data_IF_235710914758
#
_entry.id   IF_235710914758
#
_cell.length_a   1.000
_cell.length_b   1.000
_cell.length_c   1.000
_cell.angle_alpha   90.00
_cell.angle_beta   90.00
_cell.angle_gamma   90.00
#
_symmetry.space_group_name_H-M   'P 1'
#
loop_
_entity.id
_entity.type
_entity.pdbx_description
1 polymer ?
#
# COMPACT_ATOMS: atom_id res chain seq x y z
N UNK A 1 -7.12 38.51 30.53
CA UNK A 1 -8.14 38.73 29.99
C UNK A 1 -8.68 37.89 28.54
N UNK A 2 -9.32 36.53 29.12
CA UNK A 2 -10.39 36.24 28.98
C UNK A 2 -11.30 36.18 27.58
N UNK A 3 -11.56 34.73 27.00
CA UNK A 3 -12.60 34.22 27.02
C UNK A 3 -12.66 33.11 26.67
N UNK A 4 -12.50 31.94 27.50
CA UNK A 4 -12.92 30.95 26.85
C UNK A 4 -14.42 30.65 26.76
N UNK A 5 -15.19 30.35 25.81
CA UNK A 5 -16.63 29.88 25.35
C UNK A 5 -16.74 28.75 25.39
N UNK A 6 -16.87 27.84 26.31
CA UNK A 6 -16.90 26.49 26.30
C UNK A 6 -19.00 26.56 25.22
N UNK A 7 -18.54 25.31 24.42
CA UNK A 7 -19.92 24.87 23.91
C UNK A 7 -19.79 23.57 24.68
N UNK A 8 -21.20 24.10 25.60
CA UNK A 8 -21.19 23.12 26.95
C UNK A 8 -23.50 23.37 26.95
N UNK A 9 -23.85 22.62 26.09
CA UNK A 9 -25.54 22.89 26.27
C UNK A 9 -26.13 22.13 25.23
N UNK A 10 -26.56 20.60 24.99
CA UNK A 10 -27.17 20.31 24.46
C UNK A 10 -28.07 19.17 24.88
N UNK A 11 -28.11 19.15 26.00
CA UNK A 11 -28.40 18.03 27.35
C UNK A 11 -29.52 18.11 28.03
N UNK A 12 -30.93 19.06 27.62
CA UNK A 12 -31.73 19.71 28.09
C UNK A 12 -32.83 19.94 27.10
N UNK A 13 -33.55 18.98 26.75
CA UNK A 13 -35.11 18.70 26.58
C UNK A 13 -34.98 17.15 26.58
N UNK A 14 -35.30 17.03 27.87
CA UNK A 14 -35.49 15.65 28.43
C UNK A 14 -37.57 16.45 28.83
N UNK A 15 -38.52 16.25 28.22
CA UNK A 15 -39.98 16.48 28.56
C UNK A 15 -40.19 15.42 29.75
N UNK A 16 -41.01 16.32 30.43
CA UNK A 16 -41.15 14.86 31.57
C UNK A 16 -42.28 14.42 31.42
N UNK A 17 -41.89 13.14 31.83
CA UNK A 17 -42.66 11.84 31.43
C UNK A 17 -43.99 12.12 31.76
N UNK A 18 -45.03 12.08 30.96
CA UNK A 18 -46.76 12.22 30.74
C UNK A 18 -46.93 10.66 31.96
N UNK A 19 -47.81 11.23 33.18
CA UNK A 19 -47.78 9.81 33.95
C UNK A 19 -48.74 8.73 33.39
N UNK A 20 -48.36 7.58 32.93
CA UNK A 20 -48.97 6.91 32.42
C UNK A 20 -48.21 6.36 30.74
N UNK A 21 -47.02 7.41 30.46
CA UNK A 21 -46.95 7.52 28.98
C UNK A 21 -45.82 6.39 28.78
N UNK A 22 -45.01 5.83 29.97
CA UNK A 22 -43.83 4.92 29.85
C UNK A 22 -44.26 3.65 30.14
N UNK A 23 -45.53 3.63 30.98
CA UNK A 23 -46.22 2.08 30.94
C UNK A 23 -46.98 1.55 29.91
N UNK A 24 -47.67 2.67 29.13
CA UNK A 24 -48.37 2.69 27.55
C UNK A 24 -47.14 2.05 26.60
N UNK A 25 -46.37 3.05 26.51
CA UNK A 25 -45.05 2.86 25.68
C UNK A 25 -44.75 1.40 25.98
N UNK A 26 -44.22 0.89 27.06
CA UNK A 26 -43.67 -1.00 27.55
C UNK A 26 -44.83 -1.68 26.75
N UNK A 27 -46.26 -1.24 26.85
CA UNK A 27 -47.40 -2.00 26.06
C UNK A 27 -47.14 -2.41 25.41
N UNK A 28 -46.84 -1.31 24.39
CA UNK A 28 -46.42 -1.50 22.85
C UNK A 28 -45.79 -2.52 22.91
N UNK A 29 -44.01 -1.91 22.59
CA UNK A 29 -42.77 -2.58 22.62
C UNK A 29 -43.03 -4.30 23.24
N UNK A 30 -43.88 -4.23 24.15
CA UNK A 30 -44.72 -5.87 24.49
C UNK A 30 -45.30 -6.61 23.71
N UNK A 31 -46.16 -5.67 23.03
CA UNK A 31 -46.98 -6.69 21.80
C UNK A 31 -46.38 -6.82 20.25
N UNK A 32 -44.67 -6.33 20.09
CA UNK A 32 -44.57 -7.23 19.23
C UNK A 32 -44.05 -8.28 19.20
N UNK A 33 -44.47 -8.87 17.88
CA UNK A 33 -44.08 -10.36 17.80
C UNK A 33 -42.70 -10.84 16.71
N UNK A 34 -41.78 -10.81 17.66
CA UNK A 34 -40.44 -10.95 17.33
C UNK A 34 -40.25 -12.20 15.84
N UNK A 35 -41.69 -12.72 16.03
CA UNK A 35 -41.52 -14.02 15.20
C UNK A 35 -42.07 -13.29 13.73
N UNK A 36 -42.90 -12.70 13.67
CA UNK A 36 -43.51 -11.33 12.88
C UNK A 36 -42.38 -10.60 11.76
N UNK A 37 -42.33 -9.93 13.14
CA UNK A 37 -40.89 -9.07 12.95
C UNK A 37 -39.91 -9.90 11.88
N UNK A 38 -39.20 -10.82 12.35
CA UNK A 38 -38.27 -11.51 11.54
C UNK A 38 -38.78 -12.44 10.19
N UNK A 39 -39.99 -12.76 9.96
CA UNK A 39 -40.25 -13.10 8.52
C UNK A 39 -40.30 -11.90 7.80
N UNK A 40 -40.93 -10.92 8.23
CA UNK A 40 -41.11 -9.46 7.15
C UNK A 40 -39.46 -9.12 6.46
N UNK A 41 -38.26 -9.18 7.51
CA UNK A 41 -37.36 -9.00 7.51
C UNK A 41 -36.74 -9.81 6.50
N UNK A 42 -36.92 -11.00 6.78
CA UNK A 42 -36.31 -12.18 6.01
C UNK A 42 -37.18 -12.05 4.48
N UNK A 43 -38.43 -12.03 4.38
CA UNK A 43 -38.89 -11.33 2.96
C UNK A 43 -38.36 -10.14 1.82
N UNK A 44 -37.74 -9.42 3.11
CA UNK A 44 -37.01 -8.12 2.13
C UNK A 44 -35.73 -8.24 2.01
N UNK A 45 -35.34 -8.83 2.91
CA UNK A 45 -33.18 -8.69 3.33
C UNK A 45 -32.70 -10.15 1.67
N UNK A 46 -33.61 -10.69 1.25
CA UNK A 46 -33.42 -11.24 0.32
C UNK A 46 -33.31 -10.47 -1.21
N UNK A 47 -34.09 -9.34 -1.36
CA UNK A 47 -34.28 -8.61 -2.26
C UNK A 47 -33.09 -7.95 -2.29
N UNK A 48 -32.19 -7.43 -1.22
CA UNK A 48 -31.07 -6.34 -1.34
C UNK A 48 -29.63 -7.11 -2.05
N UNK A 49 -29.24 -6.24 -2.95
CA UNK A 49 -27.96 -7.06 -3.70
C UNK A 49 -27.05 -7.50 -2.77
N UNK A 50 -26.45 -8.76 -2.61
CA UNK A 50 -24.94 -8.84 -1.77
C UNK A 50 -25.69 -10.33 -0.95
N UNK A 51 -27.30 -10.17 -0.82
CA UNK A 51 -27.85 -11.29 0.11
C UNK A 51 -28.43 -12.06 -0.99
N UNK A 52 -28.51 -11.77 -2.61
CA UNK A 52 -29.26 -13.22 -3.27
C UNK A 52 -27.92 -13.68 -4.42
N UNK A 53 -27.26 -14.26 -4.20
CA UNK A 53 -27.24 -15.85 -3.16
C UNK A 53 -26.55 -15.49 -2.23
N UNK A 54 -27.46 -15.41 -1.22
CA UNK A 54 -26.89 -14.93 0.67
C UNK A 54 -25.02 -15.86 0.80
N UNK A 55 -24.05 -15.03 0.72
CA UNK A 55 -22.94 -16.29 0.88
C UNK A 55 -22.96 -16.83 2.46
N UNK A 56 -24.05 -16.38 3.51
CA UNK A 56 -24.18 -16.82 4.97
C UNK A 56 -25.38 -17.88 4.76
N UNK A 57 -25.88 -18.52 5.56
CA UNK A 57 -27.12 -19.55 5.93
C UNK A 57 -28.42 -19.24 6.22
N UNK A 58 -28.84 -18.92 6.00
CA UNK A 58 -30.48 -18.62 6.03
C UNK A 58 -30.76 -18.55 7.46
N UNK A 59 -30.24 -19.78 8.10
CA UNK A 59 -31.06 -19.99 9.28
C UNK A 59 -29.75 -19.27 10.33
N UNK A 60 -28.78 -18.97 9.92
CA UNK A 60 -27.98 -17.50 10.86
C UNK A 60 -28.40 -16.05 10.27
N UNK A 61 -28.71 -16.11 9.16
CA UNK A 61 -29.56 -14.56 8.75
C UNK A 61 -30.81 -14.69 9.81
N UNK A 62 -31.58 -15.24 10.12
CA UNK A 62 -33.04 -15.76 10.40
C UNK A 62 -32.31 -15.23 11.81
N UNK A 63 -31.87 -16.18 12.45
CA UNK A 63 -30.91 -16.36 14.18
C UNK A 63 -30.61 -15.07 14.31
N UNK A 64 -29.68 -14.36 13.52
CA UNK A 64 -28.96 -12.88 13.96
C UNK A 64 -30.16 -11.70 13.65
N UNK A 65 -31.39 -11.94 12.80
CA UNK A 65 -32.29 -11.20 12.86
C UNK A 65 -33.15 -11.24 13.97
N UNK A 66 -33.65 -12.07 14.35
CA UNK A 66 -34.19 -12.41 15.69
C UNK A 66 -33.62 -11.93 17.12
N UNK A 67 -31.95 -12.34 17.18
CA UNK A 67 -31.35 -11.11 17.79
C UNK A 67 -31.42 -10.01 18.01
N UNK A 68 -31.05 -9.05 16.45
CA UNK A 68 -31.42 -8.16 16.35
C UNK A 68 -32.58 -7.08 16.69
N UNK A 69 -33.67 -7.85 15.96
CA UNK A 69 -34.87 -7.26 16.75
C UNK A 69 -34.83 -6.82 18.19
N UNK A 70 -35.26 -8.28 19.08
CA UNK A 70 -34.86 -8.41 20.12
C UNK A 70 -34.23 -7.31 20.99
N UNK A 71 -33.02 -7.43 20.42
CA UNK A 71 -32.06 -6.18 21.52
C UNK A 71 -32.87 -4.88 21.01
N UNK A 72 -32.87 -4.35 19.65
CA UNK A 72 -33.88 -3.10 19.60
C UNK A 72 -34.50 -2.63 20.37
N UNK A 73 -35.72 -3.53 20.06
CA UNK A 73 -36.94 -3.65 21.49
C UNK A 73 -35.83 -3.38 22.97
N UNK A 74 -35.38 -3.95 23.09
CA UNK A 74 -34.63 -3.96 24.74
C UNK A 74 -33.78 -2.39 24.63
N UNK A 75 -33.09 -1.73 23.46
CA UNK A 75 -33.04 -0.50 23.55
C UNK A 75 -34.38 0.29 23.92
N UNK A 76 -34.85 0.31 23.20
CA UNK A 76 -36.02 1.36 23.27
C UNK A 76 -37.08 1.25 24.51
N UNK A 77 -36.74 0.05 25.14
CA UNK A 77 -37.17 -0.15 26.63
C UNK A 77 -36.58 0.84 27.71
N UNK A 78 -35.01 0.71 27.66
CA UNK A 78 -34.06 1.29 27.94
C UNK A 78 -34.24 3.02 27.76
N UNK A 79 -34.40 3.31 26.46
CA UNK A 79 -34.36 4.35 26.42
C UNK A 79 -32.82 4.61 25.46
N UNK A 80 -32.00 4.11 25.19
CA UNK A 80 -31.30 3.86 24.31
C UNK A 80 -29.85 2.36 24.58
N UNK A 81 -29.02 2.24 24.24
CA UNK A 81 -28.12 2.02 24.51
C UNK A 81 -26.66 2.28 25.64
N UNK A 82 -26.77 2.29 26.76
CA UNK A 82 -25.28 2.49 27.38
C UNK A 82 -24.31 2.00 26.99
N UNK A 83 -23.87 0.69 26.28
CA UNK A 83 -23.07 0.19 25.97
C UNK A 83 -23.11 -0.62 24.85
N UNK A 84 -21.89 -0.94 23.77
CA UNK A 84 -22.31 -1.51 23.23
C UNK A 84 -22.78 -3.38 22.84
N UNK A 85 -23.49 -3.70 22.51
CA UNK A 85 -24.15 -4.78 21.95
C UNK A 85 -23.77 -6.13 21.10
N UNK A 86 -23.63 -6.99 22.21
CA UNK A 86 -23.16 -8.29 21.64
C UNK A 86 -23.57 -8.80 19.75
N UNK A 87 -25.05 -8.60 19.59
CA UNK A 87 -25.73 -8.60 18.40
C UNK A 87 -24.56 -8.07 17.31
N UNK A 88 -24.69 -6.57 17.62
CA UNK A 88 -24.10 -5.72 16.53
C UNK A 88 -22.96 -6.08 16.20
N UNK A 89 -21.92 -6.66 16.73
CA UNK A 89 -20.60 -6.76 16.94
C UNK A 89 -20.64 -7.89 15.84
N UNK A 90 -21.76 -9.53 16.45
CA UNK A 90 -21.69 -10.26 15.40
C UNK A 90 -22.23 -10.17 14.26
N UNK A 91 -22.91 -9.15 14.05
CA UNK A 91 -23.93 -8.96 12.75
C UNK A 91 -22.73 -8.43 11.88
N UNK A 92 -22.07 -7.51 12.42
CA UNK A 92 -20.89 -6.42 11.57
C UNK A 92 -19.41 -7.42 11.36
N UNK A 93 -19.20 -8.43 12.33
CA UNK A 93 -17.81 -9.33 12.10
C UNK A 93 -18.37 -10.55 11.10
N UNK A 94 -19.94 -11.37 10.92
CA UNK A 94 -20.16 -12.49 10.41
C UNK A 94 -20.64 -11.81 9.04
N UNK A 95 -21.13 -10.76 8.70
CA UNK A 95 -20.92 -9.34 7.36
C UNK A 95 -19.67 -9.67 6.40
N UNK A 96 -18.81 -9.12 7.10
CA UNK A 96 -17.17 -8.78 7.16
C UNK A 96 -16.78 -10.03 6.31
N UNK A 97 -16.56 -10.97 7.27
CA UNK A 97 -16.39 -12.42 6.88
C UNK A 97 -17.01 -13.08 5.98
N UNK A 98 -17.77 -12.51 5.34
CA UNK A 98 -19.31 -13.45 4.50
C UNK A 98 -18.56 -12.45 3.35
N UNK A 99 -17.73 -11.27 2.83
CA UNK A 99 -17.62 -10.76 2.15
C UNK A 99 -18.83 -9.63 1.55
N UNK A 100 -19.81 -9.97 2.25
CA UNK A 100 -21.03 -8.91 2.03
C UNK A 100 -20.49 -7.19 1.76
N UNK A 101 -20.72 -6.69 0.49
CA UNK A 101 -20.45 -5.14 1.15
C UNK A 101 -21.36 -4.42 2.32
N UNK A 102 -20.91 -2.99 2.48
CA UNK A 102 -20.95 -2.82 3.30
C UNK A 102 -22.48 -2.14 3.95
N UNK A 103 -22.29 -1.17 2.12
CA UNK A 103 -23.63 -0.81 1.07
C UNK A 103 -25.03 -1.58 1.78
N UNK A 104 -24.81 -3.24 1.18
CA UNK A 104 -25.48 -4.16 1.29
C UNK A 104 -25.97 -4.25 2.87
N UNK A 105 -25.16 -4.08 3.97
CA UNK A 105 -25.50 -4.53 5.22
C UNK A 105 -26.08 -3.44 5.70
N UNK A 106 -26.08 -2.16 5.09
CA UNK A 106 -26.40 -0.68 5.69
C UNK A 106 -27.98 -0.92 5.20
N UNK A 107 -28.48 -1.68 3.65
CA UNK A 107 -29.18 -1.52 3.59
C UNK A 107 -30.24 -2.37 4.44
N UNK A 108 -30.02 -3.41 4.62
CA UNK A 108 -30.03 -4.81 5.51
C UNK A 108 -30.92 -4.11 6.61
N UNK A 109 -30.04 -3.50 7.49
CA UNK A 109 -30.45 -2.78 8.78
C UNK A 109 -31.59 -1.88 8.57
N UNK A 110 -31.72 -1.43 7.27
CA UNK A 110 -32.74 -0.36 6.97
C UNK A 110 -34.00 -1.13 6.93
N UNK A 111 -34.00 -2.32 6.47
CA UNK A 111 -35.05 -2.54 6.59
C UNK A 111 -35.53 -3.37 7.56
N UNK A 112 -34.43 -3.46 8.90
CA UNK A 112 -34.90 -4.21 10.03
C UNK A 112 -35.86 -3.00 10.56
N UNK A 113 -35.17 -1.36 10.77
CA UNK A 113 -35.91 -0.26 11.23
C UNK A 113 -37.25 -0.28 10.57
N UNK A 114 -37.61 -0.28 9.37
CA UNK A 114 -38.37 0.22 8.54
C UNK A 114 -39.14 -1.18 9.07
N UNK A 115 -39.19 -2.48 9.05
CA UNK A 115 -40.07 -3.71 9.46
C UNK A 115 -39.99 -3.25 11.05
N UNK A 116 -39.66 -2.77 12.17
CA UNK A 116 -39.93 -2.71 12.97
C UNK A 116 -40.70 -1.41 13.38
N UNK A 117 -40.49 -0.70 12.90
CA UNK A 117 -41.19 0.99 12.45
C UNK A 117 -42.99 0.44 12.09
N UNK A 118 -43.15 -0.31 10.58
CA UNK A 118 -44.63 -0.08 10.24
C UNK A 118 -45.34 -1.65 11.41
N UNK A 119 -44.37 -2.31 11.83
CA UNK A 119 -45.12 -3.43 12.90
C UNK A 119 -45.24 -2.40 14.08
N UNK A 120 -44.48 -1.22 14.99
CA UNK A 120 -44.92 -0.52 15.77
C UNK A 120 -45.75 0.69 15.87
N UNK A 121 -46.28 0.72 14.32
CA UNK A 121 -47.31 1.86 14.06
C UNK A 121 -48.62 1.16 14.00
N UNK A 122 -48.50 -0.01 13.49
CA UNK A 122 -49.96 -0.75 13.30
C UNK A 122 -50.25 -1.43 14.66
N UNK A 123 -49.54 -1.57 15.55
CA UNK A 123 -50.37 -2.25 16.93
C UNK A 123 -50.54 -0.93 17.73
N UNK A 124 -49.93 0.35 17.60
CA UNK A 124 -50.88 1.31 18.01
C UNK A 124 -51.90 1.68 17.79
N UNK A 125 -52.78 2.58 18.52
CA UNK A 125 -54.30 2.73 18.57
C UNK A 125 -53.95 4.04 17.66
N UNK A 126 -54.67 4.63 17.31
CA UNK A 126 -55.03 5.92 17.33
C UNK A 126 -55.12 6.83 18.49
N UNK A 127 -55.52 6.47 19.68
CA UNK A 127 -54.76 7.47 20.92
C UNK A 127 -53.37 7.18 21.07
N UNK A 128 -52.72 6.40 20.89
CA UNK A 128 -51.43 6.49 20.73
C UNK A 128 -50.42 6.93 20.48
N UNK A 129 -51.27 7.93 19.30
CA UNK A 129 -50.34 8.73 17.95
C UNK A 129 -49.27 9.68 18.67
N UNK A 130 -50.01 10.33 19.68
CA UNK A 130 -48.49 11.39 20.11
C UNK A 130 -47.84 10.89 21.14
N UNK A 131 -47.79 9.57 21.76
CA UNK A 131 -47.27 8.95 22.16
C UNK A 131 -45.87 8.34 21.38
N UNK A 132 -46.56 7.74 20.26
CA UNK A 132 -45.31 7.54 19.53
C UNK A 132 -44.81 8.58 18.37
N UNK A 133 -44.88 9.67 18.63
CA UNK A 133 -44.73 10.86 17.93
C UNK A 133 -43.21 11.97 19.39
N UNK A 134 -43.79 11.19 20.57
CA UNK A 134 -42.93 11.68 21.67
C UNK A 134 -41.53 10.94 21.52
N UNK A 135 -42.00 9.25 21.50
CA UNK A 135 -41.20 8.23 21.13
C UNK A 135 -40.32 8.54 20.26
N UNK A 136 -40.15 9.19 19.17
CA UNK A 136 -39.85 9.46 17.89
C UNK A 136 -38.12 9.36 17.87
N UNK A 137 -37.98 10.24 18.74
CA UNK A 137 -36.20 10.91 19.07
C UNK A 137 -35.39 9.41 19.70
N UNK A 138 -36.11 8.80 20.84
CA UNK A 138 -35.59 7.41 21.47
C UNK A 138 -35.37 6.58 20.13
N UNK A 139 -36.28 6.09 19.33
CA UNK A 139 -36.51 5.25 18.55
C UNK A 139 -35.59 5.66 17.51
N UNK A 140 -35.43 6.56 16.96
CA UNK A 140 -34.03 7.04 15.89
C UNK A 140 -32.65 6.89 16.51
N UNK A 141 -32.31 7.73 17.69
CA UNK A 141 -31.38 7.28 18.48
C UNK A 141 -30.84 6.05 18.80
N UNK A 142 -32.01 4.94 19.14
CA UNK A 142 -31.21 3.74 19.34
C UNK A 142 -31.15 2.78 17.98
N UNK A 143 -32.09 3.28 16.98
CA UNK A 143 -31.43 2.73 15.55
C UNK A 143 -29.62 2.96 15.32
N UNK A 144 -29.83 4.59 15.27
CA UNK A 144 -28.74 5.20 14.79
C UNK A 144 -27.62 4.44 15.37
N UNK A 145 -27.87 4.30 16.95
CA UNK A 145 -26.58 3.79 17.63
C UNK A 145 -26.01 2.43 16.80
N UNK A 146 -27.18 1.46 17.20
CA UNK A 146 -27.06 -0.19 16.64
C UNK A 146 -26.37 0.07 15.32
N UNK A 147 -26.42 0.64 14.41
CA UNK A 147 -26.20 0.93 12.95
C UNK A 147 -24.77 1.12 13.47
N UNK A 148 -24.45 2.04 13.99
CA UNK A 148 -23.37 3.12 14.50
C UNK A 148 -21.76 1.88 14.96
N UNK A 149 -22.47 0.75 15.69
CA UNK A 149 -21.62 -0.26 16.58
C UNK A 149 -21.58 -1.50 15.26
N UNK A 150 -22.90 -1.63 14.22
CA UNK A 150 -22.37 -2.90 13.12
C UNK A 150 -21.37 -2.30 12.49
N UNK A 151 -21.42 -0.94 11.80
CA UNK A 151 -20.29 -0.21 11.12
C UNK A 151 -19.23 0.00 11.63
N UNK A 152 -19.05 0.08 12.70
CA UNK A 152 -17.57 -0.46 13.66
C UNK A 152 -16.92 -1.61 13.78
N UNK A 153 -17.82 -2.43 14.09
CA UNK A 153 -17.54 -3.68 14.20
C UNK A 153 -17.24 -4.37 12.73
N UNK A 154 -17.66 -4.18 11.22
CA UNK A 154 -17.52 -4.51 9.98
C UNK A 154 -16.46 -3.79 9.65
N UNK A 155 -16.06 -2.84 9.85
CA UNK A 155 -14.72 -1.94 10.09
C UNK A 155 -13.58 -2.67 10.57
N UNK A 156 -13.75 -2.91 11.58
CA UNK A 156 -12.23 -3.45 12.61
C UNK A 156 -12.04 -4.71 12.15
N UNK A 157 -13.23 -5.79 11.98
CA UNK A 157 -13.08 -6.72 11.17
C UNK A 157 -12.51 -6.72 9.79
N UNK A 158 -12.58 -6.28 8.95
CA UNK A 158 -11.98 -6.03 7.47
C UNK A 158 -10.62 -5.82 7.79
N UNK A 159 -10.44 -4.11 8.91
CA UNK A 159 -9.19 -3.95 9.14
C UNK A 159 -8.09 -5.27 9.94
N UNK A 160 -8.60 -6.24 10.55
CA UNK A 160 -8.44 -7.23 10.89
C UNK A 160 -7.67 -8.36 10.36
N UNK A 161 -8.59 -8.64 9.11
CA UNK A 161 -8.51 -9.44 7.97
C UNK A 161 -7.05 -9.07 7.25
N UNK A 162 -7.19 -7.50 6.92
CA UNK A 162 -5.92 -7.23 5.89
C UNK A 162 -4.91 -7.92 6.62
N UNK A 163 -5.00 -7.28 7.55
CA UNK A 163 -3.71 -7.56 8.56
C UNK A 163 -3.50 -8.90 8.93
N UNK A 164 -3.61 -9.40 8.85
CA UNK A 164 -3.67 -10.88 9.15
C UNK A 164 -3.00 -11.63 7.73
N UNK A 165 -4.04 -10.78 6.80
CA UNK A 165 -3.12 -11.46 5.15
C UNK A 165 -1.87 -10.63 5.03
N UNK A 166 -1.34 -9.28 5.28
CA UNK A 166 -0.33 -8.03 5.64
C UNK A 166 0.40 -9.39 6.18
N UNK A 167 0.55 -9.84 7.41
CA UNK A 167 1.48 -10.72 8.19
C UNK A 167 1.75 -11.76 7.61
N UNK A 168 0.89 -12.92 6.84
CA UNK A 168 0.77 -14.03 6.23
C UNK A 168 2.33 -13.80 4.84
N UNK A 169 1.60 -12.56 4.43
CA UNK A 169 2.99 -12.24 2.91
C UNK A 169 3.90 -11.40 3.96
N UNK A 170 4.03 -10.84 4.67
CA UNK A 170 5.38 -10.88 5.10
C UNK A 170 6.09 -11.69 5.80
N UNK A 171 5.84 -12.95 6.41
CA UNK A 171 6.15 -13.73 6.61
C UNK A 171 6.76 -14.69 5.58
N UNK A 172 5.89 -14.67 4.49
CA UNK A 172 6.38 -15.65 3.47
C UNK A 172 7.52 -15.03 2.76
N UNK A 173 7.31 -13.28 2.58
CA UNK A 173 8.55 -12.64 2.04
C UNK A 173 10.03 -12.56 2.62
N UNK A 174 9.60 -12.50 4.09
CA UNK A 174 10.83 -12.78 5.09
C UNK A 174 11.49 -13.87 4.95
N UNK A 175 11.06 -14.86 4.67
CA UNK A 175 11.42 -16.86 4.70
C UNK A 175 12.34 -16.51 3.22
N UNK A 176 12.00 -15.94 2.30
CA UNK A 176 12.89 -15.80 0.73
C UNK A 176 14.26 -14.72 1.24
N UNK A 177 14.36 -13.94 2.24
CA UNK A 177 15.16 -13.25 2.06
C UNK A 177 16.18 -13.97 3.20
N UNK A 178 15.64 -15.08 4.12
CA UNK A 178 16.36 -15.74 5.34
C UNK A 178 17.01 -16.58 4.56
N UNK A 179 16.51 -17.52 3.69
CA UNK A 179 16.95 -18.62 2.78
C UNK A 179 17.86 -18.39 1.67
N UNK A 180 19.05 -18.34 1.51
CA UNK A 180 19.91 -18.13 0.21
C UNK A 180 19.70 -18.82 -0.89
N UNK A 181 19.25 -20.14 -1.08
CA UNK A 181 19.21 -21.18 -1.61
C UNK A 181 18.20 -22.13 -1.50
N UNK A 182 16.53 -21.85 -1.65
CA UNK A 182 15.63 -22.05 -1.09
C UNK A 182 14.87 -23.61 -2.50
N UNK A 183 14.11 -24.47 -1.98
CA UNK A 183 14.06 -25.45 -3.05
C UNK A 183 12.87 -25.01 -4.01
N UNK A 184 12.88 -25.72 -5.07
CA UNK A 184 12.11 -25.27 -6.27
C UNK A 184 10.41 -25.56 -5.49
N UNK A 185 10.42 -26.22 -4.57
CA UNK A 185 9.19 -27.02 -4.13
C UNK A 185 8.79 -25.75 -2.78
N UNK A 186 9.45 -25.05 -2.35
CA UNK A 186 9.24 -24.12 -1.19
C UNK A 186 9.04 -22.56 -1.85
N UNK A 187 9.69 -22.64 -3.38
CA UNK A 187 9.27 -21.10 -4.11
C UNK A 187 7.98 -21.46 -4.50
N UNK A 188 7.79 -22.66 -5.06
CA UNK A 188 6.28 -22.83 -5.65
C UNK A 188 5.15 -22.27 -4.54
N UNK A 189 5.39 -23.06 -3.07
CA UNK A 189 4.86 -22.50 -2.12
C UNK A 189 4.68 -20.94 -1.70
N UNK A 190 5.34 -20.89 -1.65
CA UNK A 190 5.70 -19.08 -1.63
C UNK A 190 5.24 -18.29 -2.77
N UNK A 191 5.34 -18.13 -3.80
CA UNK A 191 4.88 -17.99 -4.75
C UNK A 191 3.46 -18.05 -4.91
N UNK A 192 3.20 -19.53 -5.08
CA UNK A 192 1.25 -19.83 -4.78
C UNK A 192 0.80 -18.43 -3.18
N UNK A 193 1.64 -18.50 -2.44
CA UNK A 193 0.63 -17.88 -1.29
C UNK A 193 0.82 -16.42 -1.17
N UNK A 194 1.53 -15.71 -2.10
CA UNK A 194 1.57 -14.29 -2.71
C UNK A 194 0.87 -14.38 -3.37
N UNK A 195 0.12 -15.16 -4.34
CA UNK A 195 -1.03 -14.83 -5.54
C UNK A 195 0.06 -15.01 -6.86
N UNK A 196 1.49 -15.29 -7.21
CA UNK A 196 2.16 -15.24 -7.56
C UNK A 196 2.43 -16.66 -8.77
N UNK A 197 2.93 -16.12 -10.10
CA UNK A 197 3.40 -17.20 -10.33
C UNK A 197 5.25 -17.05 -10.48
N UNK A 198 5.64 -18.92 -9.74
CA UNK A 198 6.97 -18.62 -9.51
C UNK A 198 7.99 -18.01 -10.72
N UNK A 199 7.95 -18.31 -11.99
CA UNK A 199 8.93 -17.54 -12.89
C UNK A 199 8.41 -16.34 -13.95
N UNK A 200 7.40 -15.75 -13.29
CA UNK A 200 6.81 -14.84 -13.80
C UNK A 200 7.68 -13.21 -13.55
N UNK A 201 7.83 -12.72 -14.58
CA UNK A 201 9.44 -11.79 -13.98
C UNK A 201 8.66 -10.73 -13.28
N UNK A 202 9.59 -10.02 -12.19
CA UNK A 202 9.26 -9.54 -11.17
C UNK A 202 9.80 -7.62 -11.41
N UNK A 203 9.41 -6.73 -11.09
CA UNK A 203 10.37 -5.31 -10.93
C UNK A 203 10.04 -5.60 -9.96
N UNK A 204 11.54 -5.36 -8.98
CA UNK A 204 12.49 -4.99 -7.53
C UNK A 204 12.90 -3.82 -7.72
N UNK A 205 12.76 -2.94 -6.50
CA UNK A 205 12.81 -1.47 -6.30
C UNK A 205 13.53 -1.09 -4.97
N UNK A 206 14.63 -0.67 -4.71
CA UNK A 206 15.37 -0.40 -3.26
C UNK A 206 15.27 1.13 -3.17
N UNK A 207 15.17 2.03 -2.01
CA UNK A 207 15.02 3.06 -1.55
C UNK A 207 15.72 3.26 -0.61
N UNK A 208 16.64 3.88 0.25
CA UNK A 208 17.63 4.55 1.68
C UNK A 208 17.23 5.81 1.97
N UNK A 209 17.60 5.60 3.08
CA UNK A 209 17.95 6.79 3.64
C UNK A 209 16.18 7.83 3.66
N UNK A 210 16.55 8.46 3.43
CA UNK A 210 15.42 9.69 3.01
C UNK A 210 14.16 9.83 1.91
N UNK A 211 15.26 8.72 0.97
CA UNK A 211 14.35 8.47 -0.75
C UNK A 211 13.29 7.20 -0.54
N UNK A 212 13.37 6.34 0.87
CA UNK A 212 11.90 5.88 1.45
C UNK A 212 10.95 6.32 1.35
N UNK A 213 10.54 7.57 1.71
CA UNK A 213 9.16 8.40 1.62
C UNK A 213 8.90 8.24 0.21
N UNK A 214 9.84 8.59 -0.62
CA UNK A 214 8.86 9.02 -1.64
C UNK A 214 9.21 7.79 -2.51
N UNK A 215 9.55 6.80 -2.40
CA UNK A 215 9.31 5.17 -2.52
C UNK A 215 7.98 4.32 -2.02
N UNK A 216 7.83 5.08 -1.06
CA UNK A 216 6.23 4.84 -0.04
C UNK A 216 5.11 5.51 -0.74
N UNK A 217 5.69 6.85 -1.33
CA UNK A 217 3.93 6.97 -2.10
C UNK A 217 4.20 6.42 -3.71
N UNK A 218 4.97 6.19 -4.15
CA UNK A 218 4.97 5.56 -5.74
C UNK A 218 4.60 3.93 -5.25
N UNK A 219 4.68 3.42 -3.94
CA UNK A 219 3.90 2.22 -3.25
C UNK A 219 2.76 2.46 -3.25
N UNK A 220 1.85 3.53 -2.85
CA UNK A 220 0.76 3.59 -2.12
C UNK A 220 -0.41 3.97 -3.53
N UNK A 221 0.59 4.97 -4.38
CA UNK A 221 -0.22 4.93 -5.27
C UNK A 221 -0.63 3.86 -6.10
N UNK A 222 0.49 2.93 -6.36
CA UNK A 222 0.28 1.93 -7.65
C UNK A 222 -0.74 0.76 -7.06
N UNK A 223 -0.79 1.01 -5.61
CA UNK A 223 -1.91 -0.03 -4.67
C UNK A 223 -3.01 0.72 -4.81
N UNK A 224 -3.29 1.71 -4.78
CA UNK A 224 -4.72 2.84 -4.84
C UNK A 224 -5.49 2.70 -6.43
N UNK A 225 -4.49 2.36 -6.93
CA UNK A 225 -4.96 2.35 -8.63
C UNK A 225 -5.01 1.03 -9.09
N UNK A 226 -4.98 -0.24 -8.31
CA UNK A 226 -5.05 -1.55 -8.24
C UNK A 226 -4.20 -2.53 -8.49
N UNK A 227 -2.99 -1.43 -8.45
CA UNK A 227 -1.82 -2.75 -8.68
C UNK A 227 -1.23 -3.28 -7.32
N UNK A 228 -1.09 -4.97 -7.81
CA UNK A 228 -0.50 -5.55 -6.32
C UNK A 228 1.29 -4.98 -6.39
N UNK A 229 1.75 -4.83 -4.99
CA UNK A 229 2.94 -4.66 -4.56
C UNK A 229 3.30 -4.70 -2.82
N UNK A 230 4.21 -5.67 -3.27
CA UNK A 230 4.90 -6.26 -1.71
C UNK A 230 6.15 -5.39 -1.58
N UNK A 231 6.27 -5.43 -0.26
CA UNK A 231 7.56 -4.91 0.34
C UNK A 231 8.47 -5.65 1.70
N UNK A 232 9.34 -5.08 1.33
CA UNK A 232 10.61 -5.33 2.70
C UNK A 232 11.22 -5.00 3.23
N UNK A 233 11.57 -4.81 4.83
CA UNK A 233 13.05 -4.35 4.73
C UNK A 233 14.02 -5.17 4.99
N UNK A 234 15.18 -5.09 4.38
CA UNK A 234 16.66 -5.04 4.65
C UNK A 234 17.44 -4.06 5.69
N UNK A 235 17.10 -4.21 6.87
CA UNK A 235 17.60 -3.29 7.65
C UNK A 235 16.85 -1.41 7.41
N UNK A 236 17.94 -0.67 7.02
CA UNK A 236 17.14 0.46 6.95
C UNK A 236 16.57 0.82 5.63
N UNK A 237 17.05 -0.51 4.67
CA UNK A 237 16.47 -0.24 3.28
C UNK A 237 15.05 -0.85 2.95
N UNK A 238 14.25 0.10 2.45
CA UNK A 238 13.26 -0.61 1.39
C UNK A 238 12.92 -0.92 0.32
N UNK A 239 12.78 -2.18 0.64
CA UNK A 239 12.56 -2.97 -0.74
C UNK A 239 10.77 -3.40 -1.14
N UNK A 240 10.94 -3.11 -2.61
CA UNK A 240 9.54 -3.20 -3.07
C UNK A 240 9.61 -4.00 -4.26
N UNK A 241 8.71 -4.82 -4.40
CA UNK A 241 8.87 -5.82 -5.72
C UNK A 241 7.04 -5.79 -6.31
N UNK A 242 6.83 -6.04 -7.69
CA UNK A 242 5.62 -5.97 -8.09
C UNK A 242 5.49 -6.72 -9.27
N UNK A 243 4.87 -7.89 -9.48
CA UNK A 243 4.97 -8.23 -11.45
C UNK A 243 4.94 -7.51 -11.89
N UNK A 244 5.79 -7.95 -13.13
CA UNK A 244 6.14 -7.47 -14.39
C UNK A 244 4.60 -7.68 -15.36
N UNK A 245 3.44 -6.20 -15.66
CA UNK A 245 2.54 -6.73 -16.64
C UNK A 245 2.47 -7.18 -17.50
N UNK A 246 1.91 -7.99 -18.20
CA UNK A 246 2.41 -8.42 -19.82
C UNK A 246 1.42 -7.34 -19.90
N UNK A 247 1.84 -6.76 -20.69
CA UNK A 247 1.25 -5.88 -21.93
C UNK A 247 1.92 -4.55 -21.35
N UNK A 248 1.55 -3.25 -22.38
CA UNK A 248 2.03 -1.91 -22.20
C UNK A 248 0.53 -1.57 -21.58
N UNK A 249 0.22 -1.96 -20.70
CA UNK A 249 -1.36 -1.12 -19.75
C UNK A 249 -0.63 0.58 -19.40
N UNK A 250 -1.91 1.39 -19.56
CA UNK A 250 -1.55 2.54 -19.27
C UNK A 250 -0.75 2.48 -17.30
N UNK A 251 -1.46 1.83 -16.67
CA UNK A 251 -0.73 1.46 -15.01
C UNK A 251 0.36 1.26 -14.44
N UNK A 252 1.07 0.35 -15.77
CA UNK A 252 2.51 0.22 -15.97
C UNK A 252 3.22 1.35 -16.54
N UNK A 253 3.36 2.06 -17.62
CA UNK A 253 3.62 2.61 -17.83
C UNK A 253 3.73 3.91 -16.76
N UNK A 254 2.36 4.27 -16.13
CA UNK A 254 2.31 5.14 -14.99
C UNK A 254 3.30 4.96 -13.89
N UNK A 255 3.54 4.05 -13.46
CA UNK A 255 4.82 3.10 -12.07
C UNK A 255 5.97 3.31 -13.20
N UNK A 256 6.59 3.15 -14.21
CA UNK A 256 7.91 3.20 -14.71
C UNK A 256 8.10 4.66 -15.00
N UNK A 257 7.47 5.57 -14.99
CA UNK A 257 7.65 7.02 -15.47
C UNK A 257 8.12 7.29 -13.49
N UNK A 258 7.31 7.41 -12.77
CA UNK A 258 7.38 7.35 -11.21
C UNK A 258 8.69 6.90 -10.70
N UNK A 259 9.31 5.83 -11.18
CA UNK A 259 10.29 5.24 -10.86
C UNK A 259 11.70 5.97 -11.21
N UNK A 260 11.30 6.12 -12.73
CA UNK A 260 12.38 6.66 -13.61
C UNK A 260 12.88 8.69 -12.87
N UNK A 261 11.64 8.73 -12.62
CA UNK A 261 11.80 10.11 -11.80
C UNK A 261 12.57 10.05 -10.10
N UNK A 262 12.33 8.96 -9.60
CA UNK A 262 12.63 8.57 -7.97
C UNK A 262 14.08 8.45 -7.86
N UNK A 263 14.80 8.78 -6.33
CA UNK A 263 16.13 8.20 -6.43
C UNK A 263 15.96 6.99 -5.86
N UNK A 264 15.81 5.67 -6.35
CA UNK A 264 15.87 4.47 -6.50
C UNK A 264 16.99 3.58 -7.36
N UNK A 265 17.27 2.24 -6.91
CA UNK A 265 17.86 1.46 -7.63
C UNK A 265 16.68 0.90 -8.05
N UNK A 266 16.49 0.30 -9.46
CA UNK A 266 16.26 -1.26 -9.73
C UNK A 266 16.18 -1.85 -10.60
N UNK A 267 15.76 -3.64 -10.59
CA UNK A 267 16.09 -4.16 -11.05
C UNK A 267 15.38 -5.65 -11.56
N UNK A 268 14.97 -5.88 -12.69
CA UNK A 268 14.21 -6.86 -12.95
C UNK A 268 14.54 -8.35 -12.48
N UNK A 269 14.03 -9.06 -12.08
CA UNK A 269 14.05 -10.63 -11.44
C UNK A 269 12.91 -11.24 -12.46
N UNK A 270 13.93 -12.40 -12.63
CA UNK A 270 13.17 -13.98 -14.03
C UNK A 270 12.41 -14.53 -13.21
N UNK A 271 11.89 -14.24 -11.62
CA UNK A 271 10.83 -14.88 -11.03
C UNK A 271 11.47 -14.75 -9.24
N UNK A 272 10.87 -15.49 -8.46
CA UNK A 272 10.98 -15.33 -7.72
C UNK A 272 12.04 -16.06 -6.65
N UNK A 273 12.67 -17.05 -7.49
CA UNK A 273 13.74 -17.47 -7.06
C UNK A 273 15.16 -16.42 -6.96
N UNK A 274 14.75 -15.37 -8.12
CA UNK A 274 16.27 -14.18 -8.06
C UNK A 274 15.83 -13.18 -7.43
N UNK A 275 14.47 -13.17 -6.75
CA UNK A 275 13.95 -12.22 -6.04
C UNK A 275 14.99 -11.44 -4.90
N UNK A 276 15.45 -12.59 -4.08
CA UNK A 276 16.68 -12.30 -2.86
C UNK A 276 17.87 -11.17 -3.90
N UNK A 277 18.22 -12.42 -4.80
CA UNK A 277 19.58 -11.22 -5.66
C UNK A 277 19.28 -10.21 -6.10
N UNK A 278 18.06 -10.29 -6.55
CA UNK A 278 17.89 -8.65 -7.21
C UNK A 278 17.84 -7.32 -6.30
N UNK A 279 17.43 -7.86 -5.00
CA UNK A 279 16.73 -6.88 -4.42
C UNK A 279 18.28 -6.44 -3.06
N UNK A 280 18.92 -7.44 -3.33
CA UNK A 280 20.23 -6.96 -2.91
C UNK A 280 21.05 -5.85 -4.21
N UNK A 281 21.12 -6.45 -5.25
CA UNK A 281 21.26 -5.70 -6.53
C UNK A 281 20.56 -4.36 -6.44
N UNK A 282 19.38 -4.02 -6.71
CA UNK A 282 18.48 -2.94 -6.29
C UNK A 282 18.87 -2.15 -4.85
N UNK A 283 19.12 -2.62 -3.87
CA UNK A 283 20.02 -1.53 -2.76
C UNK A 283 21.23 -1.27 -3.18
N UNK A 284 22.32 -1.82 -3.51
CA UNK A 284 23.51 -1.52 -3.55
C UNK A 284 23.35 -0.31 -5.45
N UNK A 285 22.23 -0.55 -6.03
CA UNK A 285 22.37 0.39 -7.10
C UNK A 285 21.68 1.68 -6.67
N UNK A 286 21.12 1.43 -5.24
CA UNK A 286 20.15 2.75 -4.62
C UNK A 286 21.43 3.75 -3.72
N UNK A 287 22.36 2.91 -3.19
CA UNK A 287 23.64 3.34 -2.39
C UNK A 287 24.49 4.27 -3.42
N UNK A 288 24.01 4.31 -4.53
CA UNK A 288 25.67 4.88 -5.37
C UNK A 288 25.07 5.66 -6.05
N UNK A 289 23.74 6.37 -5.88
CA UNK A 289 22.85 6.97 -6.90
C UNK A 289 23.92 8.31 -5.71
N UNK A 290 24.26 9.38 -6.87
CA UNK A 290 25.20 10.31 -5.91
C UNK A 290 24.06 11.30 -5.14
N UNK A 291 24.28 12.44 -4.32
CA UNK A 291 23.58 13.96 -3.76
C UNK A 291 22.83 14.37 -4.71
N UNK A 292 23.64 14.75 -5.82
CA UNK A 292 22.77 15.54 -6.82
C UNK A 292 21.59 15.14 -7.56
N UNK A 293 21.85 13.40 -7.89
CA UNK A 293 21.14 12.70 -9.15
C UNK A 293 19.97 12.53 -8.38
N UNK A 294 18.86 12.71 -8.86
CA UNK A 294 17.26 12.73 -8.88
C UNK A 294 16.64 11.59 -9.56
N UNK A 295 17.34 10.50 -10.42
CA UNK A 295 16.42 9.52 -11.55
C UNK A 295 17.42 8.53 -10.57
N UNK A 296 16.16 7.08 -11.28
CA UNK A 296 16.65 5.97 -10.56
C UNK A 296 17.83 5.44 -11.50
N UNK A 297 18.15 4.46 -10.55
CA UNK A 297 19.74 3.82 -11.10
C UNK A 297 19.26 2.30 -11.23
N UNK A 298 20.07 2.32 -12.83
CA UNK A 298 19.76 0.85 -13.31
C UNK A 298 20.85 0.51 -13.29
N UNK A 299 20.93 -1.36 -13.62
CA UNK A 299 22.30 -1.99 -13.84
C UNK A 299 23.15 -1.25 -14.90
N UNK A 300 22.43 -0.76 -15.81
CA UNK A 300 23.10 -0.64 -17.27
C UNK A 300 23.95 1.03 -16.94
N UNK A 301 23.34 1.84 -16.27
CA UNK A 301 23.50 2.92 -15.55
C UNK A 301 24.28 3.10 -14.72
N UNK A 302 24.54 1.91 -13.34
CA UNK A 302 24.85 1.80 -12.31
C UNK A 302 26.04 0.71 -12.14
N UNK A 303 26.33 0.04 -13.11
CA UNK A 303 27.72 -0.84 -12.90
C UNK A 303 28.90 -0.92 -13.05
N UNK A 304 28.99 0.83 -13.07
CA UNK A 304 30.33 1.04 -12.87
C UNK A 304 30.76 1.46 -11.55
N UNK A 305 29.68 1.84 -10.57
CA UNK A 305 30.15 2.78 -9.91
C UNK A 305 29.85 1.31 -8.68
N UNK A 306 29.24 0.18 -9.32
CA UNK A 306 29.23 -0.68 -8.46
C UNK A 306 30.35 -1.35 -8.32
N UNK A 307 31.31 -1.46 -9.42
CA UNK A 307 32.44 -2.34 -9.19
C UNK A 307 33.44 -1.14 -8.85
N UNK A 308 33.81 0.23 -9.15
CA UNK A 308 34.43 0.91 -8.12
C UNK A 308 34.18 0.96 -6.64
N UNK A 309 33.04 1.04 -6.23
CA UNK A 309 32.78 0.83 -4.80
C UNK A 309 33.39 -0.67 -4.51
N UNK A 310 33.03 -1.70 -5.14
CA UNK A 310 33.31 -3.08 -4.46
C UNK A 310 34.97 -3.10 -4.57
N UNK A 311 35.72 -2.54 -5.31
CA UNK A 311 37.24 -2.47 -5.18
C UNK A 311 37.74 -1.84 -4.64
N UNK A 312 36.97 -0.15 -4.29
CA UNK A 312 37.66 0.25 -3.45
C UNK A 312 37.64 -0.24 -1.73
N UNK A 313 36.28 -0.93 -1.62
CA UNK A 313 35.95 -1.72 -0.40
C UNK A 313 36.79 -2.45 -0.30
N UNK A 314 37.80 -3.40 -1.24
CA UNK A 314 38.68 -4.15 -0.81
C UNK A 314 40.04 -3.73 -1.01
N UNK A 315 40.47 -2.37 -1.11
CA UNK A 315 41.37 -1.39 -1.10
C UNK A 315 42.17 -1.38 -2.28
N UNK A 316 41.70 -2.03 -3.41
CA UNK A 316 42.35 -1.92 -5.17
C UNK A 316 42.02 -0.68 -5.35
N UNK A 317 42.72 0.56 -5.24
CA UNK A 317 42.29 1.92 -5.89
C UNK A 317 43.00 1.21 -7.38
N UNK A 318 42.30 1.13 -8.19
CA UNK A 318 42.38 0.91 -9.48
C UNK A 318 42.94 1.79 -10.59
N UNK A 319 42.96 3.02 -10.22
CA UNK A 319 43.74 4.58 -10.68
C UNK A 319 44.66 4.75 -9.99
N UNK A 320 45.36 4.65 -8.84
CA UNK A 320 47.01 4.80 -8.13
C UNK A 320 47.63 5.40 -9.23
N UNK A 321 48.20 4.70 -10.31
CA UNK A 321 49.21 4.55 -10.87
C UNK A 321 48.76 6.22 -12.55
N UNK A 322 48.09 6.22 -12.53
CA UNK A 322 47.16 6.91 -13.51
C UNK A 322 47.07 8.10 -12.59
N UNK A 323 46.76 8.28 -11.78
CA UNK A 323 46.31 10.15 -10.99
C UNK A 323 48.14 10.26 -10.27
N UNK A 324 48.90 8.73 -9.94
CA UNK A 324 50.17 9.44 -9.93
C UNK A 324 50.99 9.95 -11.56
N UNK A 325 50.78 9.56 -12.69
CA UNK A 325 51.47 9.49 -13.54
C UNK A 325 50.72 11.39 -14.08
N UNK A 326 49.66 11.62 -13.82
CA UNK A 326 48.90 12.55 -14.30
C UNK A 326 49.23 13.87 -13.30
N UNK A 327 49.66 13.15 -11.90
CA UNK A 327 49.88 14.35 -10.96
C UNK A 327 51.57 15.21 -11.49
N UNK A 328 52.30 14.33 -12.37
CA UNK A 328 53.62 14.54 -13.09
C UNK A 328 53.31 16.11 -14.04
N UNK A 329 52.42 16.13 -14.52
CA UNK A 329 51.81 17.50 -15.57
C UNK A 329 51.27 18.46 -15.09
N UNK A 330 51.30 19.96 -15.47
CA UNK A 330 50.57 20.87 -15.17
C UNK A 330 48.86 20.99 -15.42
N UNK A 331 48.50 21.80 -14.10
CA UNK A 331 47.11 21.52 -13.81
C UNK A 331 45.96 21.50 -14.86
N UNK A 332 46.86 22.44 -15.79
CA UNK A 332 45.71 22.91 -17.39
C UNK A 332 45.73 21.59 -18.24
N UNK A 333 47.16 21.14 -18.40
CA UNK A 333 47.19 19.94 -19.18
C UNK A 333 46.72 18.58 -18.87
N UNK A 334 46.53 18.15 -17.38
CA UNK A 334 46.26 17.33 -16.56
C UNK A 334 44.34 17.55 -16.80
N UNK A 335 43.75 18.90 -16.86
CA UNK A 335 42.27 18.97 -17.17
C UNK A 335 41.58 18.55 -18.39
N UNK A 336 42.82 19.07 -19.41
CA UNK A 336 42.60 19.21 -21.35
C UNK A 336 42.51 17.90 -21.27
N UNK A 337 43.13 16.60 -20.77
CA UNK A 337 43.39 15.33 -20.75
C UNK A 337 42.34 14.42 -19.99
N UNK A 338 42.08 15.25 -18.87
CA UNK A 338 41.34 13.83 -18.24
C UNK A 338 40.01 14.35 -18.92
N UNK A 339 39.75 15.52 -19.17
CA UNK A 339 37.99 15.92 -20.06
C UNK A 339 38.20 15.46 -21.40
N UNK A 340 39.25 15.49 -22.37
CA UNK A 340 38.89 14.48 -23.30
C UNK A 340 39.03 13.51 -23.34
N UNK A 341 39.73 12.42 -22.41
CA UNK A 341 39.57 11.04 -21.99
C UNK A 341 37.83 10.65 -21.70
N UNK A 342 37.15 11.58 -21.08
CA UNK A 342 36.04 10.90 -19.98
C UNK A 342 35.15 11.44 -21.77
N UNK A 343 35.19 12.40 -21.93
CA UNK A 343 34.07 12.72 -23.10
C UNK A 343 34.50 11.41 -23.81
N UNK A 344 35.32 11.11 -24.80
CA UNK A 344 35.92 10.18 -25.57
C UNK A 344 35.03 8.82 -24.97
N UNK A 345 35.35 8.43 -23.54
CA UNK A 345 34.73 7.33 -22.86
C UNK A 345 33.24 7.15 -22.87
N UNK A 346 32.76 8.41 -23.02
CA UNK A 346 31.32 8.10 -22.62
C UNK A 346 30.97 8.53 -24.31
N UNK A 347 31.33 8.52 -25.09
CA UNK A 347 30.54 8.89 -26.64
C UNK A 347 31.20 7.62 -27.56
N UNK A 348 32.32 7.37 -26.87
CA UNK A 348 32.99 5.80 -27.69
C UNK A 348 33.30 6.61 -29.26
N UNK A 349 33.46 7.64 -29.50
CA UNK A 349 33.71 8.30 -30.65
C UNK A 349 35.07 9.53 -30.87
N UNK A 350 35.57 9.48 -31.35
CA UNK A 350 36.61 11.07 -31.59
C UNK A 350 35.80 11.99 -32.50
N UNK A 351 35.49 11.91 -33.63
CA UNK A 351 34.75 12.71 -33.97
C UNK A 351 33.32 13.26 -33.38
N UNK A 352 32.72 12.48 -31.92
CA UNK A 352 31.47 13.27 -31.28
C UNK A 352 32.10 14.17 -30.21
N UNK A 353 33.28 13.54 -29.62
CA UNK A 353 34.22 14.16 -28.83
C UNK A 353 34.38 15.32 -28.91
N UNK A 354 35.09 15.45 -30.56
CA UNK A 354 35.54 16.63 -31.16
C UNK A 354 34.16 18.12 -31.02
N UNK A 355 33.09 17.17 -31.08
CA UNK A 355 32.16 17.85 -31.67
C UNK A 355 31.46 18.60 -30.10
N UNK A 356 31.81 18.10 -29.18
CA UNK A 356 31.39 18.14 -27.40
C UNK A 356 32.37 18.99 -26.86
N UNK A 357 33.68 18.79 -27.30
CA UNK A 357 34.98 19.64 -26.61
C UNK A 357 34.86 21.29 -27.53
N UNK A 358 34.37 21.68 -28.86
CA UNK A 358 34.40 22.22 -29.82
C UNK A 358 36.06 22.69 -30.07
N UNK A 359 36.30 21.31 -30.88
CA UNK A 359 37.87 21.28 -31.39
C UNK A 359 37.72 20.46 -32.36
N UNK A 360 39.36 20.53 -33.04
CA UNK A 360 39.40 19.50 -34.70
C UNK A 360 39.58 17.81 -34.24
N UNK A 361 38.91 17.26 -34.48
CA UNK A 361 39.15 15.55 -34.31
C UNK A 361 40.51 15.35 -33.92
N UNK A 362 41.20 15.53 -34.47
CA UNK A 362 43.08 15.68 -34.55
C UNK A 362 43.44 16.18 -32.71
N UNK A 363 43.12 17.45 -32.52
CA UNK A 363 43.25 17.54 -31.47
C UNK A 363 42.84 16.61 -30.30
N UNK A 364 41.49 15.98 -30.30
CA UNK A 364 41.34 15.10 -29.40
C UNK A 364 42.00 13.58 -29.64
N UNK A 365 42.74 13.21 -30.71
CA UNK A 365 43.37 12.19 -30.88
C UNK A 365 44.41 12.66 -30.31
N UNK A 366 45.35 13.76 -30.53
CA UNK A 366 46.58 14.14 -29.86
C UNK A 366 46.25 14.03 -28.14
N UNK A 367 45.50 14.28 -28.03
CA UNK A 367 44.35 14.28 -26.11
C UNK A 367 45.01 13.02 -25.85
N UNK A 368 43.98 11.86 -26.40
CA UNK A 368 43.81 10.51 -25.97
C UNK A 368 45.79 10.20 -26.40
N UNK A 369 46.02 10.04 -27.36
CA UNK A 369 47.47 9.49 -27.30
C UNK A 369 48.35 10.22 -26.38
N UNK A 370 48.61 11.90 -25.87
CA UNK A 370 49.54 12.08 -25.02
C UNK A 370 49.05 11.68 -23.36
N UNK A 371 47.76 11.02 -23.51
CA UNK A 371 47.50 10.65 -22.06
C UNK A 371 47.66 9.32 -22.00
N UNK A 372 47.64 8.21 -23.33
CA UNK A 372 48.18 7.33 -22.85
C UNK A 372 49.86 6.84 -22.58
N UNK A 373 50.54 8.01 -23.30
CA UNK A 373 51.66 8.39 -23.40
C UNK A 373 52.39 8.49 -22.18
N UNK A 374 51.94 9.41 -21.39
CA UNK A 374 52.13 9.71 -19.94
C UNK A 374 51.38 8.53 -18.94
N UNK A 375 50.07 7.91 -18.79
CA UNK A 375 49.89 7.09 -17.79
C UNK A 375 50.42 5.50 -18.29
N UNK A 376 50.70 5.19 -19.56
CA UNK A 376 50.42 3.86 -19.47
C UNK A 376 49.24 3.11 -19.95
N UNK A 377 47.85 4.19 -20.18
CA UNK A 377 46.81 3.49 -19.72
C UNK A 377 46.36 4.17 -21.48
N UNK A 378 45.69 3.36 -22.46
CA UNK A 378 45.01 4.03 -23.87
C UNK A 378 44.14 3.82 -23.72
N UNK A 379 43.44 4.90 -23.50
CA UNK A 379 41.51 5.09 -23.51
C UNK A 379 40.88 3.93 -25.11
N UNK A 380 41.85 3.85 -26.24
CA UNK A 380 41.74 3.44 -26.87
C UNK A 380 41.37 2.05 -27.38
N UNK A 381 42.12 1.24 -25.69
CA UNK A 381 41.94 -0.12 -25.33
C UNK A 381 41.12 -0.50 -24.79
N UNK A 382 39.74 -1.54 -25.35
CA UNK A 382 38.69 -1.87 -24.57
C UNK A 382 38.87 -2.27 -23.10
N UNK A 383 40.34 -3.00 -22.90
CA UNK A 383 40.15 -3.20 -20.98
C UNK A 383 40.76 -1.93 -20.53
N UNK A 384 41.13 -0.86 -21.05
CA UNK A 384 42.00 0.08 -20.59
C UNK A 384 40.58 0.76 -20.63
N UNK A 385 40.25 1.15 -21.18
CA UNK A 385 39.17 2.05 -21.61
C UNK A 385 37.82 1.31 -20.72
N UNK A 386 37.80 0.15 -19.89
CA UNK A 386 36.57 -0.09 -18.87
C UNK A 386 37.68 -0.10 -17.55
N UNK A 387 38.50 -0.29 -16.96
CA UNK A 387 39.45 0.50 -16.12
C UNK A 387 39.59 1.89 -15.99
N UNK A 388 39.14 2.70 -16.66
CA UNK A 388 39.20 3.97 -16.53
C UNK A 388 37.60 4.31 -16.63
N UNK A 389 36.94 3.58 -16.89
CA UNK A 389 35.39 4.25 -16.55
C UNK A 389 35.27 3.83 -14.78
N UNK A 390 35.79 2.50 -14.38
CA UNK A 390 35.32 2.30 -13.26
C UNK A 390 35.73 3.09 -12.20
N UNK A 391 37.57 3.29 -12.32
CA UNK A 391 38.18 3.71 -11.50
C UNK A 391 37.48 5.31 -11.55
N UNK A 392 36.62 6.13 -12.45
CA UNK A 392 36.04 7.83 -12.75
C UNK A 392 34.63 7.33 -12.31
N UNK A 393 34.10 6.03 -12.02
CA UNK A 393 32.65 6.28 -11.89
C UNK A 393 32.08 6.71 -10.38
#
# INVERSE_FOLDING_TARGET
MNEQGGIAGTRQLRDRPVPGDERRWLELLDALDLDELTERFMTRVVTVSGYDPAPIPVSELRRTGRLSFSTLIEGLRAGGFDRPVAVSTEVGVSRARAGIPLEALMTAIRHDFNVLWEVLTRVANQEDAELVIRHTGIVLSTVDEYVSQVQQAYTAELSRMRAEEDSVHAGLIASLFDDPDPTHERLSSIATGLGLDVDSPLLVIAATGDDVRALRVIISDHVRAGGTMFTHHLGEVLIAFTPVPDGVGHSSAALAGKIAEARVGYVRAEGIGTLRRSALTARDLADVIAADETSAMTWRSGWARLAARSLNAAGNPILADVESALSACGPVERERLVEAVQVYLASGSIGASAGQLFCHRNTVANRLRRFAELTGVDPMIPAEAARLVVGWA
#
